data_IF_263253550322
#
_entry.id   IF_263253550322
#
_cell.length_a   1.000
_cell.length_b   1.000
_cell.length_c   1.000
_cell.angle_alpha   90.00
_cell.angle_beta   90.00
_cell.angle_gamma   90.00
#
_symmetry.space_group_name_H-M   'P 1'
#
loop_
_entity.id
_entity.type
_entity.pdbx_description
1 polymer ?
#
# COMPACT_ATOMS: atom_id res chain seq x y z
N UNK A 1 -4.64 -44.84 22.72
CA UNK A 1 -4.18 -44.42 23.36
C UNK A 1 -3.64 -45.30 25.16
N UNK A 2 -4.28 -46.17 25.53
CA UNK A 2 -3.75 -46.75 26.97
C UNK A 2 -2.15 -47.01 26.85
N UNK A 3 -1.42 -47.62 26.14
CA UNK A 3 0.11 -47.75 26.05
C UNK A 3 0.87 -46.50 26.07
N UNK A 4 0.52 -45.43 26.34
CA UNK A 4 1.30 -44.30 26.21
C UNK A 4 1.46 -44.02 28.06
N UNK A 5 0.87 -44.05 28.95
CA UNK A 5 0.78 -43.88 30.21
C UNK A 5 1.47 -45.02 31.17
N UNK A 6 1.52 -46.35 30.45
CA UNK A 6 2.63 -47.24 30.72
C UNK A 6 3.92 -47.53 30.15
N UNK A 7 3.87 -46.94 29.09
CA UNK A 7 5.40 -46.28 29.12
C UNK A 7 6.10 -45.15 29.74
N UNK A 8 5.14 -44.71 30.12
CA UNK A 8 6.21 -43.60 31.06
C UNK A 8 6.00 -44.16 32.65
N UNK A 9 5.46 -44.93 32.69
CA UNK A 9 5.57 -45.90 34.01
C UNK A 9 4.40 -45.23 35.06
N UNK A 10 3.64 -44.34 33.89
CA UNK A 10 2.21 -43.59 35.31
C UNK A 10 1.04 -45.01 34.64
N UNK A 11 0.96 -45.21 36.28
CA UNK A 11 -0.42 -46.23 36.73
C UNK A 11 -1.60 -45.52 37.31
N UNK A 12 -2.38 -45.05 36.16
CA UNK A 12 -3.66 -44.06 36.65
C UNK A 12 -4.63 -45.02 37.46
N UNK A 13 -5.10 -44.41 38.61
CA UNK A 13 -6.41 -45.16 39.10
C UNK A 13 -7.54 -45.14 38.76
N UNK A 14 -7.54 -44.30 37.69
CA UNK A 14 -8.79 -44.45 36.94
C UNK A 14 -8.36 -43.74 35.37
N UNK A 15 -8.22 -44.69 34.49
CA UNK A 15 -8.14 -43.82 32.96
C UNK A 15 -9.08 -43.23 32.74
N UNK A 16 -10.50 -43.23 32.88
CA UNK A 16 -11.54 -42.84 32.11
C UNK A 16 -11.60 -41.41 32.62
N UNK A 17 -11.49 -40.90 33.56
CA UNK A 17 -11.72 -39.54 34.69
C UNK A 17 -10.54 -38.48 33.97
N UNK A 18 -8.95 -39.42 33.48
CA UNK A 18 -8.15 -38.80 32.76
C UNK A 18 -8.56 -38.54 31.14
N UNK A 19 -9.32 -39.76 30.68
CA UNK A 19 -9.66 -39.30 29.17
C UNK A 19 -10.60 -38.45 29.48
N UNK A 20 -12.17 -38.33 30.01
CA UNK A 20 -12.94 -37.19 30.15
C UNK A 20 -12.54 -35.87 30.13
N UNK A 21 -10.97 -35.45 30.78
CA UNK A 21 -10.30 -34.30 30.83
C UNK A 21 -9.21 -33.92 29.62
N UNK A 22 -9.17 -34.94 29.24
CA UNK A 22 -7.92 -34.71 27.42
C UNK A 22 -9.11 -34.89 26.38
N UNK A 23 -11.03 -34.57 26.85
CA UNK A 23 -11.64 -34.57 25.74
C UNK A 23 -11.93 -32.85 25.12
N UNK A 24 -10.51 -32.13 25.38
CA UNK A 24 -10.33 -30.74 24.88
C UNK A 24 -11.24 -30.43 23.69
N UNK A 25 -12.72 -30.40 23.71
CA UNK A 25 -13.03 -29.75 22.47
C UNK A 25 -12.86 -28.53 21.92
N UNK A 26 -11.90 -28.62 21.14
CA UNK A 26 -11.12 -27.32 20.35
C UNK A 26 -12.19 -26.60 20.23
N UNK A 27 -12.95 -25.77 20.48
CA UNK A 27 -14.00 -24.92 19.70
C UNK A 27 -13.33 -24.14 19.03
N UNK A 28 -12.89 -24.38 18.10
CA UNK A 28 -13.01 -23.75 16.71
C UNK A 28 -14.12 -22.82 16.21
N UNK A 29 -14.22 -21.60 17.43
CA UNK A 29 -15.55 -20.65 17.24
C UNK A 29 -15.61 -20.76 15.14
N UNK A 30 -16.81 -21.21 14.67
CA UNK A 30 -17.35 -21.06 13.38
C UNK A 30 -16.79 -19.48 13.52
N UNK A 31 -16.47 -19.30 12.51
CA UNK A 31 -16.10 -17.86 12.61
C UNK A 31 -17.15 -17.34 12.44
N UNK A 32 -17.71 -16.20 12.96
CA UNK A 32 -18.82 -15.72 13.23
C UNK A 32 -19.26 -14.95 11.59
N UNK A 33 -20.40 -15.54 10.78
CA UNK A 33 -20.64 -15.11 9.46
C UNK A 33 -20.97 -13.65 9.50
N UNK A 34 -19.32 -12.76 9.60
CA UNK A 34 -19.25 -11.77 8.80
C UNK A 34 -19.54 -10.92 7.60
N UNK A 35 -20.72 -10.73 7.80
CA UNK A 35 -21.72 -10.18 6.60
C UNK A 35 -20.89 -10.37 5.32
N UNK A 36 -20.91 -11.17 4.61
CA UNK A 36 -20.03 -11.64 2.99
C UNK A 36 -20.51 -10.63 2.71
N UNK A 37 -20.75 -9.77 2.72
CA UNK A 37 -21.11 -8.22 1.91
C UNK A 37 -19.06 -7.33 1.77
N UNK A 38 -18.82 -7.60 2.79
CA UNK A 38 -17.48 -6.87 3.48
C UNK A 38 -15.98 -7.69 2.62
N UNK A 39 -16.25 -9.15 2.67
CA UNK A 39 -15.31 -10.23 2.38
C UNK A 39 -15.15 -10.15 0.62
N UNK A 40 -16.12 -9.94 0.04
CA UNK A 40 -16.36 -9.92 -1.42
C UNK A 40 -15.52 -8.99 -2.17
N UNK A 41 -14.99 -7.95 -1.49
CA UNK A 41 -14.40 -6.90 -2.22
C UNK A 41 -12.92 -6.31 -1.92
N UNK A 42 -12.17 -7.01 -0.68
CA UNK A 42 -11.22 -7.02 -0.41
C UNK A 42 -9.97 -7.31 -1.17
N UNK A 43 -9.33 -6.44 -1.99
CA UNK A 43 -8.11 -7.16 -2.80
C UNK A 43 -6.85 -6.42 -2.57
N UNK A 44 -5.85 -7.05 -2.29
CA UNK A 44 -4.56 -6.85 -1.40
C UNK A 44 -3.57 -5.93 -2.63
N UNK A 45 -4.49 -4.95 -3.41
CA UNK A 45 -3.81 -3.59 -3.74
C UNK A 45 -3.51 -2.59 -3.07
N UNK A 46 -2.35 -1.98 -4.04
CA UNK A 46 -1.73 -0.71 -3.56
C UNK A 46 -2.97 0.36 -3.42
N UNK A 47 -3.41 1.25 -2.68
CA UNK A 47 -4.31 2.11 -2.95
C UNK A 47 -4.08 3.09 -3.73
N UNK A 48 -4.65 3.86 -4.63
CA UNK A 48 -4.03 4.98 -5.52
C UNK A 48 -4.47 6.19 -4.88
N UNK A 49 -5.66 6.24 -3.86
CA UNK A 49 -5.61 7.83 -3.60
C UNK A 49 -5.93 7.42 -1.68
N UNK A 50 -6.42 8.58 -1.30
CA UNK A 50 -6.12 8.62 0.41
C UNK A 50 -7.68 8.34 0.71
N UNK A 51 -8.66 8.22 0.13
CA UNK A 51 -9.53 7.42 0.56
C UNK A 51 -9.35 6.39 0.79
N UNK A 52 -8.83 5.52 -0.38
CA UNK A 52 -8.68 4.16 -0.52
C UNK A 52 -7.80 3.56 0.56
N UNK A 53 -6.98 4.54 0.94
CA UNK A 53 -5.76 4.23 1.86
C UNK A 53 -6.56 3.57 3.48
N UNK A 54 -7.20 5.09 3.71
CA UNK A 54 -8.26 5.52 4.89
C UNK A 54 -9.48 4.23 4.94
N UNK A 55 -10.00 3.90 4.12
CA UNK A 55 -11.06 2.82 3.95
C UNK A 55 -10.31 1.46 4.05
N UNK A 56 -9.12 1.05 3.77
CA UNK A 56 -8.18 -0.14 3.85
C UNK A 56 -7.68 -0.26 5.57
N UNK A 57 -6.83 1.06 5.68
CA UNK A 57 -6.24 1.15 7.11
C UNK A 57 -7.48 0.69 8.36
N UNK A 58 -8.82 1.54 7.96
CA UNK A 58 -9.90 1.03 8.65
C UNK A 58 -10.69 -0.24 8.43
N UNK A 59 -10.25 -0.82 7.48
CA UNK A 59 -11.37 -2.24 7.22
C UNK A 59 -9.68 -3.24 8.40
N UNK A 60 -8.18 -3.06 7.93
CA UNK A 60 -7.42 -3.84 9.02
C UNK A 60 -7.84 -3.95 10.29
N UNK A 61 -7.63 -2.47 10.78
CA UNK A 61 -8.18 -2.34 12.40
C UNK A 61 -9.13 -3.07 12.89
N UNK A 62 -10.05 -3.22 12.14
CA UNK A 62 -11.56 -3.43 12.53
C UNK A 62 -11.51 -5.20 12.56
N UNK A 63 -10.52 -5.75 11.38
CA UNK A 63 -10.12 -7.11 11.54
C UNK A 63 -9.10 -7.90 12.64
N UNK A 64 -8.35 -7.03 12.99
CA UNK A 64 -7.47 -7.25 13.99
C UNK A 64 -7.82 -7.11 15.36
N UNK A 65 -8.77 -5.95 15.67
CA UNK A 65 -9.64 -5.34 17.16
C UNK A 65 -10.76 -6.58 17.36
N UNK A 66 -10.95 -7.63 16.68
CA UNK A 66 -11.53 -8.52 16.29
C UNK A 66 -11.24 -10.28 16.60
N UNK A 67 -9.75 -10.11 16.43
CA UNK A 67 -8.74 -11.22 17.02
C UNK A 67 -8.68 -11.68 18.42
N UNK A 68 -8.96 -12.97 18.26
CA UNK A 68 -9.25 -13.24 19.75
C UNK A 68 -7.27 -14.44 20.20
N UNK A 69 -7.02 -14.55 19.66
CA UNK A 69 -5.75 -15.07 19.54
C UNK A 69 -4.60 -14.03 20.13
N UNK A 70 -3.54 -14.59 21.16
CA UNK A 70 -2.60 -13.64 21.32
C UNK A 70 -2.33 -12.23 21.12
N UNK A 71 -1.69 -11.45 22.04
CA UNK A 71 -1.90 -10.09 22.08
C UNK A 71 -1.55 -9.93 20.49
N UNK A 72 -2.13 -9.24 20.19
CA UNK A 72 -1.98 -8.55 18.39
C UNK A 72 -1.13 -7.20 17.96
N UNK A 73 -0.42 -7.00 19.27
CA UNK A 73 0.21 -5.43 19.35
C UNK A 73 1.30 -5.24 18.42
N UNK A 74 2.16 -6.34 17.96
CA UNK A 74 3.13 -5.87 16.99
C UNK A 74 2.47 -5.73 15.84
N UNK A 75 1.84 -6.06 15.21
CA UNK A 75 0.79 -6.00 13.65
C UNK A 75 0.33 -4.48 14.06
N UNK A 76 -0.23 -4.28 15.07
CA UNK A 76 -0.87 -2.84 15.36
C UNK A 76 -0.19 -1.75 14.92
N UNK A 77 1.13 -1.97 15.69
CA UNK A 77 2.44 -0.35 15.56
C UNK A 77 2.49 -0.73 13.82
N UNK A 78 2.75 -1.72 13.61
CA UNK A 78 3.37 -1.83 12.18
C UNK A 78 2.34 -1.34 11.22
N UNK A 79 0.87 -1.48 11.15
CA UNK A 79 -0.37 -1.21 10.03
C UNK A 79 -0.45 -0.19 10.45
N UNK A 80 -0.44 0.51 11.82
CA UNK A 80 -0.26 1.98 12.22
C UNK A 80 1.02 2.62 11.49
N UNK A 81 2.11 2.08 11.63
CA UNK A 81 3.52 3.39 11.00
C UNK A 81 3.23 3.04 9.61
N UNK A 82 2.70 2.10 9.12
CA UNK A 82 2.52 2.29 7.38
C UNK A 82 1.47 3.15 6.77
N UNK A 83 0.27 3.34 7.66
CA UNK A 83 -0.93 4.08 7.13
C UNK A 83 -0.35 5.37 7.53
N UNK A 84 0.38 5.67 7.90
CA UNK A 84 1.03 7.37 8.46
C UNK A 84 1.86 7.68 7.18
N UNK A 85 3.11 6.69 7.14
CA UNK A 85 3.47 6.24 6.29
C UNK A 85 3.13 6.78 4.64
N UNK A 86 2.22 6.11 4.29
CA UNK A 86 1.68 5.99 2.82
C UNK A 86 0.49 7.36 3.09
N UNK A 87 0.68 8.09 3.88
CA UNK A 87 -0.48 9.20 4.02
C UNK A 87 0.32 10.09 4.05
N UNK A 88 1.79 10.46 4.40
CA UNK A 88 2.97 11.24 3.67
C UNK A 88 3.11 10.96 2.35
N UNK A 89 3.26 9.63 1.98
CA UNK A 89 4.16 9.71 0.87
C UNK A 89 3.25 10.20 -0.28
N UNK A 90 1.84 10.50 -0.26
CA UNK A 90 0.29 10.66 -0.83
C UNK A 90 0.75 12.11 -1.00
N UNK A 91 1.20 12.81 0.16
CA UNK A 91 1.13 14.65 0.11
C UNK A 91 2.65 14.80 -0.29
N UNK A 92 3.69 13.76 -0.50
CA UNK A 92 5.08 14.62 -0.66
C UNK A 92 4.29 14.64 -2.64
N UNK A 93 3.98 12.81 -3.12
CA UNK A 93 3.82 12.88 -4.56
C UNK A 93 2.82 14.02 -5.10
N UNK A 94 1.99 14.42 -3.77
CA UNK A 94 0.88 15.73 -4.37
C UNK A 94 1.56 16.83 -4.85
N UNK A 95 2.52 16.84 -3.97
CA UNK A 95 3.52 18.41 -3.96
C UNK A 95 4.37 18.17 -5.60
N UNK A 96 5.30 16.99 -5.25
CA UNK A 96 5.52 16.29 -6.34
C UNK A 96 5.32 16.65 -8.17
N UNK A 97 3.93 15.99 -8.07
CA UNK A 97 3.03 16.22 -9.36
C UNK A 97 3.15 17.45 -9.29
N UNK A 98 2.67 18.81 -8.73
CA UNK A 98 2.08 19.78 -8.73
C UNK A 98 3.40 20.34 -9.14
N UNK A 99 4.88 20.49 -8.93
CA UNK A 99 5.86 20.96 -9.20
C UNK A 99 6.47 20.41 -10.55
N UNK A 100 6.46 19.23 -10.95
CA UNK A 100 6.30 18.89 -12.19
C UNK A 100 5.66 19.29 -13.40
N UNK A 101 4.51 19.39 -13.08
CA UNK A 101 3.20 19.80 -13.94
C UNK A 101 3.67 21.52 -14.25
N UNK A 102 4.40 22.40 -13.44
CA UNK A 102 4.96 23.85 -13.30
C UNK A 102 5.89 23.16 -13.94
N UNK A 103 7.67 22.75 -13.99
CA UNK A 103 8.15 22.44 -14.30
C UNK A 103 8.17 22.31 -16.06
N UNK A 104 7.61 21.47 -16.32
CA UNK A 104 7.13 21.21 -17.31
C UNK A 104 6.34 22.33 -18.30
N UNK A 105 5.64 23.03 -18.17
CA UNK A 105 5.28 24.09 -18.59
C UNK A 105 6.48 25.23 -18.73
N UNK A 106 6.69 25.41 -17.96
CA UNK A 106 8.08 26.28 -18.01
C UNK A 106 9.24 25.89 -19.06
N UNK A 107 9.49 24.68 -19.28
CA UNK A 107 10.49 24.45 -20.19
C UNK A 107 9.32 24.19 -21.23
N UNK A 108 8.17 23.98 -21.81
CA UNK A 108 7.88 23.77 -22.95
C UNK A 108 7.45 25.64 -23.71
N UNK A 109 7.58 26.27 -22.53
CA UNK A 109 7.62 27.79 -23.01
C UNK A 109 8.80 28.14 -23.40
N UNK A 110 10.00 27.79 -22.88
CA UNK A 110 11.51 27.92 -22.82
C UNK A 110 12.25 27.08 -23.85
N UNK A 111 11.15 26.63 -24.43
CA UNK A 111 11.66 25.37 -25.60
C UNK A 111 11.39 26.22 -27.32
N UNK A 112 9.55 26.86 -26.73
CA UNK A 112 9.16 27.37 -28.10
C UNK A 112 9.82 28.91 -27.83
N UNK A 113 10.79 29.48 -27.05
CA UNK A 113 11.39 30.84 -27.25
C UNK A 113 12.72 30.79 -27.78
N UNK A 114 13.18 29.33 -27.44
CA UNK A 114 14.33 28.86 -28.32
C UNK A 114 14.40 28.80 -29.85
N UNK A 115 13.39 28.11 -29.79
CA UNK A 115 12.72 27.94 -31.43
C UNK A 115 12.46 29.24 -32.28
N UNK A 116 11.72 29.97 -31.52
CA UNK A 116 11.55 31.65 -32.33
C UNK A 116 12.88 31.92 -32.42
N UNK A 117 13.46 32.24 -31.37
CA UNK A 117 14.89 32.87 -31.15
C UNK A 117 15.40 32.49 -32.61
N UNK A 118 16.08 31.21 -32.62
CA UNK A 118 16.62 30.29 -34.07
C UNK A 118 15.69 30.41 -34.80
N UNK A 119 14.90 30.52 -35.75
CA UNK A 119 14.13 31.00 -36.31
C UNK A 119 14.65 32.90 -36.80
N UNK A 120 14.58 33.53 -36.18
CA UNK A 120 15.05 34.57 -36.44
C UNK A 120 16.20 34.96 -36.51
N UNK A 121 16.88 34.01 -36.12
CA UNK A 121 18.75 34.12 -36.30
C UNK A 121 18.82 33.78 -37.39
N UNK A 122 18.33 32.72 -38.00
CA UNK A 122 18.15 31.96 -38.98
C UNK A 122 17.72 33.05 -40.12
N UNK A 123 16.59 33.49 -40.44
CA UNK A 123 16.13 34.53 -41.29
C UNK A 123 17.18 35.93 -41.49
N UNK A 124 17.30 36.65 -39.93
CA UNK A 124 18.75 37.47 -40.28
C UNK A 124 20.00 37.28 -40.91
N UNK A 125 20.13 35.98 -40.93
CA UNK A 125 21.10 35.78 -42.09
C UNK A 125 21.09 35.33 -43.25
N UNK A 126 19.63 34.96 -43.23
CA UNK A 126 19.64 34.80 -45.17
C UNK A 126 19.11 36.29 -45.81
N UNK A 127 18.81 37.02 -45.03
CA UNK A 127 18.31 38.52 -45.05
C UNK A 127 19.76 38.95 -45.60
N UNK A 128 20.82 38.81 -44.35
CA UNK A 128 22.05 39.78 -44.91
C UNK A 128 22.34 38.96 -46.22
N UNK A 129 23.19 37.27 -46.18
CA UNK A 129 23.26 36.85 -47.48
C UNK A 129 23.38 37.09 -48.68
N UNK A 130 21.30 37.87 -48.57
CA UNK A 130 20.61 38.38 -50.37
C UNK A 130 20.85 39.09 -50.63
N UNK A 131 21.15 40.30 -49.72
CA UNK A 131 21.90 41.42 -49.90
C UNK A 131 23.45 41.92 -49.96
N UNK A 132 23.84 41.09 -49.51
CA UNK A 132 25.08 40.66 -49.57
C UNK A 132 25.63 40.41 -51.68
N UNK A 133 24.65 39.41 -51.90
CA UNK A 133 24.67 38.77 -53.47
C UNK A 133 24.02 39.84 -54.30
N UNK A 134 22.94 40.66 -53.93
CA UNK A 134 22.55 41.77 -55.07
C UNK A 134 23.89 42.95 -55.00
N UNK A 135 24.51 43.32 -53.99
CA UNK A 135 25.32 44.64 -53.90
C UNK A 135 26.87 44.05 -55.05
N UNK A 136 27.08 42.79 -55.37
CA UNK A 136 28.17 42.58 -55.48
C UNK A 136 28.21 42.63 -57.66
#
# INVERSE_FOLDING_TARGET
MKAGFRGAGLISFDPQSILSKLDIRIRTSTPSSTSLELTNSWISQTPHNLIEALLQSTLVKARMARHQSSSPTPIFETVQALAKGTERLAHEVTLLSAENRMLRRANEALSKRRCAKKIQLLLTSWDLGSICIYIA
#
